data_IF_740321842283
#
_entry.id   IF_740321842283
#
_cell.length_a   1.000
_cell.length_b   1.000
_cell.length_c   1.000
_cell.angle_alpha   90.00
_cell.angle_beta   90.00
_cell.angle_gamma   90.00
#
_symmetry.space_group_name_H-M   'P 1'
#
loop_
_entity.id
_entity.type
_entity.pdbx_description
1 polymer ?
#
# COMPACT_ATOMS: atom_id res chain seq x y z
N UNK A 1 11.74 24.17 19.49
CA UNK A 1 11.81 22.67 18.80
C UNK A 1 10.21 23.26 17.69
N UNK A 2 10.37 23.15 16.64
CA UNK A 2 8.73 23.83 16.35
C UNK A 2 8.52 22.28 15.64
N UNK A 3 6.92 22.37 15.46
CA UNK A 3 6.29 21.22 14.63
C UNK A 3 6.89 20.51 13.42
N UNK A 4 7.57 21.23 13.10
CA UNK A 4 8.62 20.04 11.99
C UNK A 4 9.75 19.45 12.02
N UNK A 5 10.44 20.12 12.78
CA UNK A 5 11.95 19.75 13.75
C UNK A 5 11.29 18.65 14.47
N UNK A 6 10.14 18.69 15.20
CA UNK A 6 9.70 17.02 15.94
C UNK A 6 9.12 16.50 14.68
N UNK A 7 8.02 16.53 13.45
CA UNK A 7 8.33 15.45 12.97
C UNK A 7 9.10 14.49 12.25
N UNK A 8 10.51 15.75 11.89
CA UNK A 8 11.66 15.34 11.46
C UNK A 8 12.29 14.36 12.18
N UNK A 9 12.63 14.58 13.58
CA UNK A 9 13.20 13.33 14.41
C UNK A 9 12.10 12.82 15.11
N UNK A 10 11.26 12.82 14.72
CA UNK A 10 10.02 11.24 14.76
C UNK A 10 10.40 10.31 13.55
N UNK A 11 10.36 10.94 12.47
CA UNK A 11 10.73 10.09 11.35
C UNK A 11 12.29 9.38 11.19
N UNK A 12 12.98 10.20 11.09
CA UNK A 12 14.13 9.81 11.38
C UNK A 12 14.87 8.45 12.30
N UNK A 13 13.51 8.62 13.32
CA UNK A 13 13.92 7.58 14.95
C UNK A 13 13.13 6.85 14.26
N UNK A 14 11.84 6.44 13.84
CA UNK A 14 11.04 5.27 13.21
C UNK A 14 11.90 4.77 11.76
N UNK A 15 12.61 5.70 10.76
CA UNK A 15 13.64 5.33 9.66
C UNK A 15 14.11 4.13 10.12
N UNK A 16 15.18 4.34 10.98
CA UNK A 16 15.96 3.96 11.61
C UNK A 16 15.41 2.25 12.51
N UNK A 17 14.43 2.67 13.35
CA UNK A 17 13.87 1.27 14.12
C UNK A 17 13.25 0.09 12.99
N UNK A 18 12.80 1.28 11.98
CA UNK A 18 11.90 -0.28 11.27
C UNK A 18 13.18 -0.77 9.98
N UNK A 19 13.96 0.06 9.71
CA UNK A 19 14.95 -0.78 8.73
C UNK A 19 15.98 -1.79 9.41
N UNK A 20 16.09 -1.43 10.26
CA UNK A 20 16.67 -2.68 11.50
C UNK A 20 15.73 -4.03 11.35
N UNK A 21 14.42 -3.59 11.65
CA UNK A 21 13.57 -4.87 11.33
C UNK A 21 13.81 -5.65 9.95
N UNK A 22 13.50 -4.74 8.99
CA UNK A 22 13.82 -5.45 7.58
C UNK A 22 14.60 -5.62 7.09
N UNK A 23 16.10 -5.25 7.79
CA UNK A 23 17.54 -5.26 7.11
C UNK A 23 17.74 -6.83 6.11
N UNK A 24 17.31 -7.63 6.59
CA UNK A 24 17.01 -8.79 5.13
C UNK A 24 16.94 -8.47 3.95
N UNK A 25 17.81 -9.38 2.66
CA UNK A 25 17.38 -8.70 1.75
C UNK A 25 16.07 -9.45 1.07
N UNK A 26 15.10 -8.40 0.55
CA UNK A 26 13.85 -9.03 -0.17
C UNK A 26 14.31 -9.98 -1.56
N UNK A 27 13.32 -10.77 -2.26
CA UNK A 27 13.91 -11.62 -3.35
C UNK A 27 12.77 -11.09 -4.49
N UNK A 28 13.02 -11.50 -5.62
CA UNK A 28 12.09 -10.90 -6.59
C UNK A 28 11.47 -12.13 -7.25
N UNK A 29 10.23 -12.53 -6.82
CA UNK A 29 9.18 -13.60 -7.51
C UNK A 29 8.64 -12.73 -8.87
N UNK A 30 8.27 -13.45 -10.00
CA UNK A 30 7.47 -13.39 -11.07
C UNK A 30 6.20 -14.29 -10.93
N UNK A 31 5.06 -13.95 -11.29
CA UNK A 31 3.75 -14.47 -11.06
C UNK A 31 2.96 -14.20 -12.66
N UNK A 32 2.16 -15.30 -13.12
CA UNK A 32 1.77 -14.97 -14.35
C UNK A 32 0.37 -14.28 -14.26
N UNK A 33 0.07 -12.95 -15.01
CA UNK A 33 -1.09 -12.35 -15.27
C UNK A 33 -2.41 -13.07 -15.87
N UNK A 34 -3.76 -12.75 -15.48
CA UNK A 34 -4.72 -12.95 -16.30
C UNK A 34 -4.58 -12.66 -18.00
N UNK A 35 -4.15 -11.81 -18.55
CA UNK A 35 -3.94 -11.48 -19.37
C UNK A 35 -2.05 -11.60 -19.96
N UNK A 36 -2.43 -11.93 -21.53
CA UNK A 36 -1.25 -12.67 -21.92
C UNK A 36 0.10 -11.54 -22.12
N UNK A 37 0.40 -10.88 -21.76
CA UNK A 37 1.61 -9.91 -22.10
C UNK A 37 1.50 -9.31 -20.37
N UNK A 38 0.64 -9.80 -19.44
CA UNK A 38 1.23 -9.47 -17.85
C UNK A 38 2.20 -10.03 -16.90
N UNK A 39 2.67 -9.38 -16.65
CA UNK A 39 3.13 -10.16 -15.34
C UNK A 39 3.29 -9.44 -14.49
N UNK A 40 3.27 -10.06 -13.30
CA UNK A 40 3.23 -9.68 -11.37
C UNK A 40 4.51 -9.66 -10.82
N UNK A 41 5.25 -9.30 -10.66
CA UNK A 41 6.29 -9.00 -9.81
C UNK A 41 6.39 -8.82 -8.49
N UNK A 42 6.10 -9.80 -7.65
CA UNK A 42 6.42 -9.48 -6.19
C UNK A 42 7.93 -9.06 -5.65
N UNK A 43 7.91 -8.41 -4.55
CA UNK A 43 9.11 -8.41 -4.08
C UNK A 43 8.71 -8.92 -2.89
N UNK A 44 9.65 -9.82 -2.29
CA UNK A 44 8.91 -10.67 -1.39
C UNK A 44 9.78 -11.07 -0.17
N UNK A 45 9.61 -11.02 0.95
CA UNK A 45 10.83 -10.75 2.06
C UNK A 45 10.79 -12.05 2.48
N UNK A 46 11.75 -12.43 3.38
CA UNK A 46 12.64 -14.18 3.47
C UNK A 46 11.76 -14.65 3.99
N UNK A 47 10.82 -13.83 4.93
CA UNK A 47 10.12 -14.83 5.44
C UNK A 47 8.24 -15.22 4.44
N UNK A 48 8.49 -14.83 3.06
CA UNK A 48 7.65 -15.35 2.47
C UNK A 48 6.06 -14.37 2.66
N UNK A 49 6.52 -13.29 2.59
CA UNK A 49 5.99 -12.17 2.64
C UNK A 49 5.71 -10.90 1.75
N UNK A 50 4.85 -10.59 0.46
CA UNK A 50 4.88 -10.23 -0.34
C UNK A 50 4.79 -8.21 0.63
N UNK A 51 5.41 -7.86 0.13
CA UNK A 51 6.14 -6.05 0.43
C UNK A 51 5.81 -5.25 -0.55
N UNK A 52 5.68 -5.53 -1.79
CA UNK A 52 5.42 -4.84 -3.29
C UNK A 52 4.94 -5.58 -3.93
N UNK A 53 4.08 -4.99 -4.76
CA UNK A 53 3.76 -5.55 -5.98
C UNK A 53 3.97 -4.68 -7.24
N UNK A 54 4.07 -5.05 -8.59
CA UNK A 54 3.74 -4.32 -9.64
C UNK A 54 3.45 -5.43 -10.85
N UNK A 55 2.72 -4.35 -11.72
CA UNK A 55 2.31 -5.00 -13.08
C UNK A 55 3.18 -4.39 -13.94
N UNK A 56 3.50 -5.59 -14.40
CA UNK A 56 4.47 -4.62 -15.86
C UNK A 56 4.13 -5.72 -16.89
N UNK A 57 4.85 -5.30 -17.97
CA UNK A 57 4.84 -6.52 -19.06
C UNK A 57 6.07 -7.24 -18.77
N UNK A 58 5.67 -8.92 -19.52
CA UNK A 58 6.67 -9.57 -19.63
C UNK A 58 8.10 -8.97 -19.66
N UNK A 59 8.54 -8.03 -20.66
CA UNK A 59 9.50 -7.59 -21.63
C UNK A 59 10.23 -6.48 -20.60
N UNK A 60 9.50 -5.82 -19.73
CA UNK A 60 10.10 -4.71 -18.47
C UNK A 60 10.06 -5.88 -17.16
N UNK A 61 9.54 -6.44 -16.74
CA UNK A 61 9.78 -7.35 -15.66
C UNK A 61 11.19 -8.45 -15.99
N UNK A 62 11.29 -9.12 -16.76
CA UNK A 62 12.80 -9.71 -17.11
C UNK A 62 13.53 -8.24 -16.93
N UNK A 63 13.77 -7.76 -17.94
CA UNK A 63 15.19 -6.64 -17.96
C UNK A 63 15.14 -5.69 -17.03
N UNK A 64 14.13 -5.44 -15.57
CA UNK A 64 14.34 -3.95 -14.49
C UNK A 64 14.37 -5.12 -13.52
N UNK A 65 13.87 -6.28 -13.52
CA UNK A 65 13.17 -7.09 -12.57
C UNK A 65 13.60 -8.78 -12.40
N UNK A 66 15.12 -8.99 -12.89
CA UNK A 66 15.03 -10.44 -12.80
C UNK A 66 14.29 -11.49 -11.95
N UNK A 67 13.60 -12.47 -12.22
CA UNK A 67 13.32 -13.48 -11.17
C UNK A 67 14.55 -14.37 -10.07
N UNK A 68 13.75 -14.21 -8.85
CA UNK A 68 14.66 -14.92 -8.06
C UNK A 68 15.83 -13.79 -8.06
N UNK A 69 16.19 -12.68 -8.32
CA UNK A 69 17.08 -11.72 -8.17
C UNK A 69 16.79 -10.87 -6.78
N UNK A 70 18.02 -10.39 -6.02
CA UNK A 70 17.86 -9.54 -4.64
C UNK A 70 17.55 -8.54 -4.80
N UNK A 71 16.67 -8.17 -4.38
CA UNK A 71 15.75 -6.30 -4.61
C UNK A 71 16.82 -5.59 -3.94
N UNK A 72 17.42 -4.21 -4.31
CA UNK A 72 18.48 -3.36 -4.17
C UNK A 72 18.02 -3.26 -3.04
N UNK A 73 18.99 -2.29 -2.27
CA UNK A 73 19.18 -1.99 -0.80
C UNK A 73 18.61 -0.46 -0.79
N UNK A 74 18.66 0.51 -1.89
CA UNK A 74 17.82 1.33 -1.81
C UNK A 74 16.66 1.56 -2.29
N UNK A 75 15.93 0.03 -2.62
CA UNK A 75 14.41 0.21 -3.15
C UNK A 75 13.93 0.03 -1.07
N UNK A 76 14.39 -0.98 -0.80
CA UNK A 76 14.23 -0.98 0.51
C UNK A 76 14.27 -0.25 1.47
N UNK A 77 15.15 0.45 1.55
CA UNK A 77 15.33 2.58 2.17
C UNK A 77 14.51 3.19 2.03
N UNK A 78 14.23 3.26 0.85
CA UNK A 78 12.86 4.12 0.02
C UNK A 78 11.90 3.82 0.28
N UNK A 79 11.09 2.31 0.32
CA UNK A 79 9.73 2.00 0.73
C UNK A 79 9.72 2.21 2.46
N UNK A 80 10.88 2.20 3.43
CA UNK A 80 10.96 2.58 4.41
C UNK A 80 10.68 3.84 4.91
N UNK A 81 11.49 4.66 4.20
CA UNK A 81 11.54 5.90 4.21
C UNK A 81 10.22 6.74 3.96
N UNK A 82 9.55 6.30 2.80
CA UNK A 82 8.34 6.59 2.67
C UNK A 82 7.07 6.36 3.66
N UNK A 83 7.68 4.70 4.75
CA UNK A 83 6.41 4.67 5.19
C UNK A 83 6.95 5.52 6.54
N UNK A 84 7.89 5.73 6.67
CA UNK A 84 8.57 6.19 7.93
C UNK A 84 7.51 7.86 8.25
N UNK A 85 7.96 8.45 6.81
CA UNK A 85 7.19 10.04 6.83
C UNK A 85 5.74 10.08 6.62
N UNK A 86 5.09 8.82 6.23
CA UNK A 86 3.40 8.58 6.74
C UNK A 86 3.21 8.28 8.11
N UNK A 87 3.71 7.53 8.98
CA UNK A 87 3.25 7.14 9.83
C UNK A 87 3.00 7.88 10.76
N UNK A 88 3.70 9.40 11.07
CA UNK A 88 3.37 9.97 12.09
C UNK A 88 2.27 11.27 11.93
N UNK A 89 1.61 11.30 10.29
CA UNK A 89 0.48 11.56 10.02
C UNK A 89 -0.94 11.40 10.15
N UNK A 90 -1.89 12.07 10.44
CA UNK A 90 -3.20 11.75 11.07
C UNK A 90 -3.80 12.49 9.87
N UNK A 91 -3.23 13.49 9.02
CA UNK A 91 -4.66 13.81 7.60
C UNK A 91 -5.57 12.29 7.25
N UNK A 92 -6.34 12.10 7.38
CA UNK A 92 -6.90 11.10 6.44
C UNK A 92 -6.35 10.65 4.92
N UNK A 93 -6.31 11.14 4.17
CA UNK A 93 -5.76 11.26 3.33
C UNK A 93 -4.33 10.18 2.88
N UNK A 94 -3.59 10.78 3.58
CA UNK A 94 -2.10 9.84 3.98
C UNK A 94 -2.67 8.89 4.72
N UNK A 95 -3.46 8.38 5.90
CA UNK A 95 -3.70 7.42 6.51
C UNK A 95 -4.22 6.41 5.34
N UNK A 96 -5.31 6.84 4.76
CA UNK A 96 -5.92 6.07 3.96
C UNK A 96 -5.06 5.41 2.85
N UNK A 97 -4.13 6.43 2.58
CA UNK A 97 -2.70 6.14 1.48
C UNK A 97 -1.73 5.01 1.76
N UNK A 98 -1.67 4.93 3.03
CA UNK A 98 -0.60 4.04 3.62
C UNK A 98 -0.60 2.54 3.01
N UNK A 99 -1.73 1.56 3.08
CA UNK A 99 -1.84 0.53 2.57
C UNK A 99 -1.42 0.42 1.29
N UNK A 100 -2.01 1.95 0.26
CA UNK A 100 -1.44 1.67 -1.21
C UNK A 100 -0.26 2.08 -0.88
N UNK A 101 0.42 2.42 0.02
CA UNK A 101 1.93 2.80 -0.17
C UNK A 101 3.02 1.82 -0.08
N UNK A 102 2.65 0.91 0.88
CA UNK A 102 2.95 -0.55 1.34
C UNK A 102 2.59 -1.41 0.50
N UNK A 103 1.91 -1.38 -0.57
CA UNK A 103 1.29 -2.47 -1.45
C UNK A 103 2.45 -2.20 -3.11
N UNK A 104 1.84 -0.90 -3.25
CA UNK A 104 1.99 -0.25 -4.99
C UNK A 104 3.30 0.68 -4.56
N UNK A 105 3.50 1.21 -3.70
CA UNK A 105 4.32 2.67 -3.90
C UNK A 105 5.69 2.40 -4.91
N UNK A 106 6.09 1.34 -5.26
CA UNK A 106 7.04 1.29 -6.05
C UNK A 106 6.75 1.06 -7.65
N UNK A 107 5.22 1.00 -7.97
CA UNK A 107 5.02 0.75 -9.04
C UNK A 107 4.46 2.30 -9.61
N UNK A 108 4.78 3.19 -8.61
CA UNK A 108 4.51 4.90 -9.59
C UNK A 108 5.79 5.47 -10.03
N UNK A 109 7.05 5.01 -9.39
CA UNK A 109 8.19 5.12 -10.22
C UNK A 109 8.75 4.25 -11.61
N UNK A 110 8.10 3.00 -11.35
CA UNK A 110 8.24 2.56 -12.83
C UNK A 110 7.29 2.95 -13.60
N UNK A 111 6.07 3.63 -13.54
CA UNK A 111 5.27 4.47 -14.53
C UNK A 111 6.35 5.79 -14.99
N UNK A 112 6.75 5.87 -13.95
CA UNK A 112 7.68 7.53 -14.31
C UNK A 112 9.18 7.34 -15.17
N UNK A 113 9.59 6.06 -14.96
CA UNK A 113 11.15 5.96 -15.07
C UNK A 113 11.70 5.01 -16.18
N UNK A 114 10.60 4.02 -16.34
CA UNK A 114 10.53 2.62 -17.26
C UNK A 114 11.69 2.34 -17.33
N UNK A 115 12.79 2.54 -16.75
CA UNK A 115 14.25 2.15 -16.94
C UNK A 115 14.99 1.78 -15.38
N UNK A 116 16.16 0.54 -15.69
CA UNK A 116 16.60 0.23 -14.29
C UNK A 116 17.40 1.37 -13.34
N UNK A 117 18.26 1.96 -14.46
CA UNK A 117 19.24 2.92 -14.07
C UNK A 117 18.47 4.12 -13.25
N UNK A 118 17.65 4.34 -14.31
CA UNK A 118 16.85 5.87 -13.59
C UNK A 118 16.25 5.27 -12.33
N UNK A 119 15.46 3.96 -12.19
CA UNK A 119 14.89 4.03 -10.85
C UNK A 119 15.87 3.82 -10.09
N UNK A 120 17.22 3.45 -10.16
CA UNK A 120 18.24 3.75 -8.78
C UNK A 120 18.86 4.86 -8.39
N UNK A 121 18.98 5.56 -9.46
CA UNK A 121 19.26 6.89 -9.66
C UNK A 121 18.43 7.83 -8.61
N UNK A 122 16.84 7.24 -8.90
CA UNK A 122 15.58 7.98 -8.63
C UNK A 122 15.89 7.64 -6.75
N UNK A 123 15.79 6.21 -6.51
CA UNK A 123 15.67 5.88 -5.23
C UNK A 123 16.98 6.49 -4.82
N UNK A 124 17.78 6.66 -4.61
CA UNK A 124 19.33 7.42 -4.22
C UNK A 124 19.12 8.47 -3.02
N UNK A 125 18.21 9.52 -3.74
CA UNK A 125 18.33 10.29 -2.86
C UNK A 125 17.30 10.81 -1.97
N UNK A 126 17.92 10.78 -0.94
CA UNK A 126 17.76 10.92 0.41
C UNK A 126 16.09 12.09 0.80
N UNK A 127 16.02 12.79 0.24
CA UNK A 127 15.31 13.94 0.53
C UNK A 127 13.98 13.48 -0.21
N UNK A 128 13.60 12.45 -0.93
CA UNK A 128 12.41 11.79 -1.41
C UNK A 128 12.34 10.56 -0.78
N UNK A 129 10.95 9.92 -0.79
CA UNK A 129 9.64 10.36 -1.12
C UNK A 129 9.44 11.05 -0.21
N UNK A 130 8.51 12.47 -0.72
CA UNK A 130 8.06 13.12 0.51
C UNK A 130 6.46 13.48 0.49
N UNK A 131 4.90 13.51 1.48
CA UNK A 131 4.11 14.34 1.44
C UNK A 131 4.14 15.23 1.25
N UNK A 132 3.22 15.86 0.63
CA UNK A 132 2.95 17.23 0.02
C UNK A 132 1.69 17.88 -0.63
N UNK A 133 1.50 18.91 -0.19
CA UNK A 133 -0.02 19.50 -1.48
C UNK A 133 0.62 19.87 -2.58
N UNK A 134 0.05 20.31 -3.47
CA UNK A 134 0.21 20.62 -5.18
C UNK A 134 -1.14 21.46 -5.60
N UNK A 135 -0.98 22.56 -5.84
CA UNK A 135 -2.32 23.37 -6.31
C UNK A 135 -2.33 23.04 -8.17
N UNK A 136 -3.20 22.65 -8.08
CA UNK A 136 -3.89 22.44 -9.92
C UNK A 136 -4.85 23.19 -9.56
N UNK A 137 -4.89 24.53 -10.63
CA UNK A 137 -6.21 24.94 -10.83
C UNK A 137 -6.78 25.74 -9.90
N UNK A 138 -5.65 26.00 -9.00
CA UNK A 138 -6.24 26.54 -7.45
C UNK A 138 -6.96 25.51 -6.74
N UNK A 139 -6.85 24.45 -6.81
CA UNK A 139 -7.33 23.67 -5.60
C UNK A 139 -6.22 22.73 -5.38
N UNK A 140 -6.20 22.89 -3.71
CA UNK A 140 -5.09 22.21 -2.87
C UNK A 140 -4.98 20.64 -2.89
N UNK A 141 -4.31 19.54 -3.56
CA UNK A 141 -4.64 17.98 -3.51
C UNK A 141 -3.18 17.59 -2.49
N UNK A 142 -3.52 17.00 -1.54
CA UNK A 142 -2.50 16.22 -1.06
C UNK A 142 -1.90 14.85 -2.34
N UNK A 143 -0.50 15.01 -2.10
CA UNK A 143 0.33 14.33 -3.41
C UNK A 143 1.46 13.96 -2.45
N UNK A 144 2.11 13.13 -2.82
CA UNK A 144 3.39 12.56 -2.99
C UNK A 144 4.63 12.80 -3.68
N UNK A 145 5.24 13.64 -3.23
CA UNK A 145 6.73 14.01 -3.97
C UNK A 145 7.39 12.82 -3.96
N UNK A 146 7.74 12.16 -5.27
CA UNK A 146 8.39 10.67 -5.92
C UNK A 146 9.99 11.40 -5.98
N UNK A 147 10.43 12.56 -6.94
CA UNK A 147 11.44 12.38 -6.92
C UNK A 147 11.44 14.04 -8.35
N UNK A 148 13.24 14.74 -8.17
CA UNK A 148 13.03 15.33 -9.12
C UNK A 148 13.60 14.94 -10.50
N UNK A 149 12.96 15.30 -11.33
CA UNK A 149 13.50 15.24 -13.35
C UNK A 149 13.82 16.40 -13.74
N UNK A 150 15.17 17.00 -14.05
CA UNK A 150 15.71 17.67 -14.52
C UNK A 150 14.82 18.69 -13.38
N UNK A 151 14.39 20.14 -14.14
CA UNK A 151 13.65 20.78 -13.41
C UNK A 151 12.61 21.19 -12.93
N UNK A 152 11.77 19.27 -12.93
CA UNK A 152 10.60 19.51 -12.01
C UNK A 152 10.56 18.47 -11.41
N UNK A 153 9.39 18.18 -10.45
CA UNK A 153 9.44 17.20 -9.70
C UNK A 153 8.05 16.10 -10.07
N UNK A 154 8.83 15.09 -10.12
CA UNK A 154 7.65 14.36 -10.13
C UNK A 154 6.77 13.60 -8.92
N UNK A 155 4.85 13.94 -8.96
CA UNK A 155 4.62 13.93 -8.12
C UNK A 155 2.95 12.71 -8.44
N UNK A 156 2.19 12.17 -7.37
CA UNK A 156 1.48 11.61 -7.62
C UNK A 156 0.49 12.36 -6.54
N UNK A 157 -0.99 12.57 -7.13
CA UNK A 157 -2.57 13.28 -6.56
C UNK A 157 -2.37 11.88 -5.72
N UNK A 158 -2.96 12.47 -4.25
CA UNK A 158 -3.79 10.97 -3.91
C UNK A 158 -5.16 11.16 -3.34
N UNK A 159 -5.57 10.38 -4.05
CA UNK A 159 -7.59 10.35 -3.93
C UNK A 159 -8.10 10.43 -2.17
N UNK A 160 -8.45 11.78 -2.19
CA UNK A 160 -8.98 11.79 -0.31
C UNK A 160 -9.58 10.64 0.45
N UNK A 161 -10.56 10.14 -0.81
CA UNK A 161 -11.40 9.33 -0.53
C UNK A 161 -11.36 7.81 -0.31
N UNK A 162 -10.44 7.63 -1.49
CA UNK A 162 -9.69 6.13 -1.45
C UNK A 162 -8.09 5.98 -0.89
N UNK A 163 -7.78 7.03 -0.98
CA UNK A 163 -6.21 6.67 -0.55
C UNK A 163 -5.29 6.29 -2.08
N UNK A 164 -6.06 5.91 -2.92
CA UNK A 164 -5.12 5.53 -4.46
C UNK A 164 -4.04 6.75 -4.84
N UNK A 165 -3.42 6.75 -5.37
CA UNK A 165 -2.00 7.55 -6.29
C UNK A 165 -2.76 7.87 -7.69
N UNK A 166 -3.25 8.80 -8.17
CA UNK A 166 -3.42 9.35 -9.43
C UNK A 166 -2.15 8.62 -10.36
N UNK A 167 -2.31 8.45 -11.52
CA UNK A 167 -1.16 8.47 -12.56
C UNK A 167 -0.42 9.75 -12.12
N UNK A 168 1.31 9.13 -12.26
CA UNK A 168 2.32 10.38 -11.40
C UNK A 168 2.04 11.57 -13.00
N UNK A 169 2.56 12.46 -12.41
CA UNK A 169 3.05 13.92 -13.56
C UNK A 169 3.94 14.85 -12.47
N UNK A 170 4.77 15.03 -13.96
CA UNK A 170 5.78 15.88 -13.60
C UNK A 170 4.98 17.85 -13.48
N UNK A 171 5.34 18.29 -12.54
CA UNK A 171 5.04 19.82 -12.06
C UNK A 171 5.49 20.60 -12.02
N UNK A 172 5.89 21.91 -11.73
CA UNK A 172 7.05 22.96 -11.52
C UNK A 172 7.30 23.12 -10.34
N UNK A 173 8.11 23.52 -9.63
CA UNK A 173 8.34 23.38 -7.88
C UNK A 173 7.39 24.52 -7.36
N UNK A 174 7.16 25.23 -7.76
CA UNK A 174 6.76 26.92 -7.66
C UNK A 174 5.03 25.97 -7.58
N UNK A 175 4.28 24.95 -7.65
CA UNK A 175 3.13 24.51 -7.80
C UNK A 175 2.76 23.34 -6.40
N UNK A 176 4.05 23.17 -5.79
CA UNK A 176 3.82 23.09 -4.40
C UNK A 176 3.93 23.93 -3.58
N UNK A 177 2.63 23.53 -2.78
CA UNK A 177 2.21 24.26 -1.27
C UNK A 177 3.45 23.35 -0.35
N UNK A 178 4.30 24.34 0.15
CA UNK A 178 4.94 23.76 1.26
C UNK A 178 6.24 23.44 1.33
N UNK A 179 6.84 24.35 0.33
CA UNK A 179 8.61 23.68 0.11
C UNK A 179 9.38 23.24 1.53
N UNK A 180 8.95 23.77 2.74
CA UNK A 180 9.54 22.70 4.04
C UNK A 180 9.25 21.58 4.11
N UNK A 181 8.65 20.67 2.87
CA UNK A 181 8.16 19.75 2.85
C UNK A 181 7.28 18.90 4.64
N UNK A 182 6.61 20.17 4.98
CA UNK A 182 5.60 20.07 6.16
C UNK A 182 4.18 20.17 5.84
N UNK A 183 3.14 19.75 6.05
CA UNK A 183 2.00 19.70 6.04
C UNK A 183 1.10 20.33 7.33
N UNK A 184 1.57 21.92 7.27
CA UNK A 184 1.28 23.01 8.75
C UNK A 184 -0.07 21.98 9.68
N UNK A 185 0.39 22.19 10.73
CA UNK A 185 -0.24 22.13 11.90
C UNK A 185 -1.08 20.38 12.24
N UNK A 186 -0.21 19.92 12.11
CA UNK A 186 -0.73 18.51 12.54
C UNK A 186 -0.56 17.97 14.16
N UNK A 187 -1.36 16.89 14.34
CA UNK A 187 -0.65 16.78 15.57
C UNK A 187 0.37 15.44 15.26
N UNK A 188 1.12 15.36 15.58
CA UNK A 188 2.84 13.85 15.17
C UNK A 188 2.02 13.65 16.35
N UNK A 189 2.21 12.04 15.85
CA UNK A 189 2.11 10.85 16.33
C UNK A 189 3.81 10.28 17.52
N UNK A 190 3.30 10.06 18.90
CA UNK A 190 4.88 9.30 19.10
C UNK A 190 5.72 8.90 18.39
N UNK A 191 7.04 8.07 18.60
CA UNK A 191 7.73 7.57 17.92
C UNK A 191 7.27 6.21 18.10
N UNK A 192 6.68 5.50 19.14
CA UNK A 192 6.49 4.46 19.45
C UNK A 192 4.51 4.10 19.06
N UNK A 193 4.02 5.02 18.73
CA UNK A 193 2.30 4.83 18.25
C UNK A 193 2.85 4.96 16.40
N UNK A 194 4.22 5.51 16.20
CA UNK A 194 4.22 5.88 14.99
C UNK A 194 4.86 4.21 14.23
N UNK A 195 5.38 3.66 14.94
CA UNK A 195 6.16 2.03 15.01
C UNK A 195 4.90 1.42 14.71
N UNK A 196 3.93 1.56 15.84
CA UNK A 196 2.95 0.31 16.18
C UNK A 196 2.23 1.00 14.70
N UNK A 197 1.88 1.76 13.94
CA UNK A 197 1.34 1.95 13.07
C UNK A 197 1.66 1.44 12.00
N UNK A 198 3.24 1.35 11.44
CA UNK A 198 3.73 0.91 10.58
C UNK A 198 3.40 -1.04 10.99
N UNK A 199 3.49 -1.33 12.07
CA UNK A 199 3.44 -2.91 12.33
C UNK A 199 2.40 -3.44 12.05
N UNK A 200 0.97 -2.53 12.29
CA UNK A 200 -0.23 -2.83 12.35
C UNK A 200 -0.51 -2.90 11.00
N UNK A 201 -0.06 -2.08 10.29
CA UNK A 201 -0.34 -2.15 8.47
C UNK A 201 0.40 -3.18 7.66
N UNK A 202 1.29 -3.60 8.11
CA UNK A 202 2.12 -4.61 7.40
C UNK A 202 1.26 -5.92 8.27
N UNK A 203 1.16 -6.19 9.44
CA UNK A 203 -0.05 -6.86 9.22
C UNK A 203 -0.94 -7.71 8.94
N UNK A 204 -2.00 -6.34 8.96
CA UNK A 204 -2.94 -6.07 7.98
C UNK A 204 -2.50 -6.55 6.87
N UNK A 205 -1.27 -6.40 5.86
CA UNK A 205 -1.53 -6.89 4.73
C UNK A 205 -1.08 -7.82 4.32
N UNK A 206 -0.19 -8.78 5.42
CA UNK A 206 0.11 -9.91 5.76
C UNK A 206 -1.23 -11.09 5.97
N UNK A 207 -2.19 -10.71 6.52
CA UNK A 207 -3.52 -10.82 6.88
C UNK A 207 -4.17 -11.51 5.24
N UNK A 208 -4.41 -10.31 4.88
CA UNK A 208 -5.37 -10.32 3.18
C UNK A 208 -4.17 -11.29 2.76
N UNK A 209 -2.89 -11.20 2.52
CA UNK A 209 -2.08 -12.43 1.57
C UNK A 209 -2.73 -13.81 2.19
N UNK A 210 -2.54 -13.88 3.29
CA UNK A 210 -2.76 -15.25 4.22
C UNK A 210 -4.39 -15.62 3.17
N UNK A 211 -5.49 -15.09 3.38
CA UNK A 211 -7.00 -14.67 2.93
C UNK A 211 -7.13 -15.05 1.68
N UNK A 212 -6.02 -15.12 0.87
CA UNK A 212 -6.07 -15.07 -0.65
C UNK A 212 -5.78 -16.84 -1.17
N UNK A 213 -5.59 -17.58 0.44
CA UNK A 213 -5.37 -18.93 -0.20
C UNK A 213 -7.00 -19.14 -0.09
N UNK A 214 -7.83 -19.64 -1.09
CA UNK A 214 -8.82 -20.21 -0.88
C UNK A 214 -9.51 -21.26 -0.13
N UNK A 215 -9.33 -21.35 0.89
CA UNK A 215 -10.14 -21.77 1.87
C UNK A 215 -11.73 -21.38 1.85
N UNK A 216 -12.78 -21.95 1.14
CA UNK A 216 -14.11 -21.32 1.54
C UNK A 216 -14.40 -21.26 2.93
N UNK A 217 -14.88 -20.47 3.45
CA UNK A 217 -15.31 -20.48 4.91
C UNK A 217 -16.41 -21.72 5.12
N UNK A 218 -16.10 -22.51 6.01
CA UNK A 218 -17.05 -23.58 5.88
C UNK A 218 -18.11 -23.18 6.89
N UNK A 219 -19.57 -23.91 6.66
CA UNK A 219 -20.81 -23.35 7.70
C UNK A 219 -20.34 -23.63 9.15
N UNK A 220 -19.59 -24.58 9.22
CA UNK A 220 -18.99 -24.26 10.79
C UNK A 220 -18.31 -22.65 11.41
N UNK A 221 -17.19 -22.20 10.91
CA UNK A 221 -17.13 -21.22 10.69
C UNK A 221 -18.16 -19.60 10.67
N UNK A 222 -18.85 -19.54 10.02
CA UNK A 222 -20.13 -19.12 10.08
C UNK A 222 -21.12 -19.03 11.27
N UNK A 223 -21.01 -20.30 12.02
CA UNK A 223 -21.70 -20.58 13.61
C UNK A 223 -21.07 -20.18 14.36
N UNK A 224 -19.68 -20.28 14.54
CA UNK A 224 -18.60 -19.73 15.70
C UNK A 224 -18.75 -17.88 15.62
N UNK A 225 -18.54 -17.66 14.17
CA UNK A 225 -17.82 -16.34 14.41
C UNK A 225 -18.80 -15.05 13.44
N UNK A 226 -20.31 -15.05 14.01
CA UNK A 226 -21.44 -14.85 13.11
C UNK A 226 -21.12 -13.11 12.54
N UNK A 227 -19.78 -12.17 12.80
CA UNK A 227 -19.64 -10.70 12.72
C UNK A 227 -18.70 -10.98 11.57
N UNK A 228 -17.45 -11.73 11.96
CA UNK A 228 -16.19 -11.78 10.72
C UNK A 228 -16.63 -12.16 8.75
N UNK A 229 -17.21 -13.24 9.00
CA UNK A 229 -17.75 -13.69 7.66
C UNK A 229 -18.65 -13.63 6.74
N UNK A 230 -18.24 -12.69 5.32
CA UNK A 230 -19.20 -12.41 4.59
C UNK A 230 -19.62 -13.88 3.75
N UNK A 231 -20.14 -14.73 4.16
CA UNK A 231 -20.84 -15.97 3.11
C UNK A 231 -20.99 -15.18 1.61
N UNK A 232 -20.61 -16.02 0.58
CA UNK A 232 -20.27 -16.11 -0.39
C UNK A 232 -21.87 -15.57 -1.16
N UNK A 233 -22.57 -15.02 -1.76
CA UNK A 233 -24.10 -14.36 -1.82
C UNK A 233 -24.30 -16.15 -2.37
N UNK A 234 -24.00 -16.57 -3.43
CA UNK A 234 -24.57 -17.93 -3.41
C UNK A 234 -24.48 -19.02 -2.08
N UNK A 235 -24.01 -18.84 -1.49
CA UNK A 235 -24.20 -19.79 -0.02
C UNK A 235 -25.51 -18.52 0.58
N UNK A 236 -25.40 -17.86 0.47
CA UNK A 236 -26.17 -17.06 1.18
C UNK A 236 -27.45 -17.18 1.07
N UNK A 237 -27.69 -18.13 -0.44
CA UNK A 237 -29.05 -17.63 -1.21
C UNK A 237 -29.51 -19.24 -1.00
N UNK A 238 -28.60 -19.89 -0.85
CA UNK A 238 -28.54 -21.71 -0.57
C UNK A 238 -29.35 -21.74 0.84
N UNK A 239 -28.61 -21.04 1.85
CA UNK A 239 -29.02 -20.80 3.38
C UNK A 239 -30.51 -20.50 3.55
N UNK A 240 -30.64 -18.97 3.05
CA UNK A 240 -31.99 -18.63 2.99
C UNK A 240 -33.09 -19.73 2.62
N UNK A 241 -32.85 -20.73 1.23
CA UNK A 241 -33.94 -21.06 0.62
C UNK A 241 -33.78 -22.97 1.76
N UNK A 242 -32.93 -23.03 2.16
CA UNK A 242 -33.01 -24.11 2.83
C UNK A 242 -33.76 -23.88 4.31
N UNK A 243 -33.18 -22.50 4.67
CA UNK A 243 -34.75 -22.01 5.57
C UNK A 243 -36.49 -22.16 5.41
N UNK A 244 -36.52 -21.47 4.20
CA UNK A 244 -37.49 -21.35 3.50
C UNK A 244 -38.29 -23.15 3.26
N UNK A 245 -37.48 -23.63 2.87
CA UNK A 245 -37.79 -25.26 2.56
C UNK A 245 -38.25 -25.86 3.96
N UNK A 246 -37.34 -25.49 5.13
CA UNK A 246 -37.54 -26.40 6.20
C UNK A 246 -38.90 -25.69 6.96
N UNK A 247 -39.22 -24.37 7.17
CA UNK A 247 -40.16 -23.56 7.29
C UNK A 247 -41.32 -24.31 6.69
N UNK A 248 -41.55 -24.58 5.39
CA UNK A 248 -42.70 -24.76 4.35
C UNK A 248 -42.97 -26.21 5.10
N UNK A 249 -41.92 -27.41 5.08
CA UNK A 249 -42.17 -28.15 5.61
C UNK A 249 -42.67 -28.75 7.05
N UNK A 250 -42.39 -27.82 8.05
CA UNK A 250 -42.75 -27.58 9.44
C UNK A 250 -43.64 -27.30 9.05
N UNK A 251 -44.05 -25.95 8.37
CA UNK A 251 -45.64 -25.69 8.59
C UNK A 251 -46.32 -26.63 7.64
N UNK A 252 -46.36 -27.50 6.69
CA UNK A 252 -46.99 -28.69 6.22
C UNK A 252 -47.04 -29.20 7.61
N UNK A 253 -46.34 -29.86 7.96
CA UNK A 253 -46.21 -30.94 8.99
C UNK A 253 -47.30 -30.47 10.30
N UNK A 254 -47.20 -29.20 10.87
CA UNK A 254 -48.21 -28.79 11.58
C UNK A 254 -49.65 -28.50 11.43
N UNK A 255 -50.07 -28.23 10.08
CA UNK A 255 -51.21 -27.69 9.25
C UNK A 255 -51.88 -29.16 9.23
N UNK A 256 -50.94 -30.49 9.06
CA UNK A 256 -51.73 -31.80 8.78
C UNK A 256 -52.27 -32.03 7.30
N UNK A 257 -51.25 -31.54 6.17
CA UNK A 257 -51.42 -31.72 4.59
C UNK A 257 -50.26 -32.41 4.55
#
# INVERSE_FOLDING_TARGET
>A
MTNYEHYQSTVDQVNRVILEEVSQPWKIRHHDALAADECVVSMVAPTGTVCQHLNLSAEQAQSCWPDQSVVGRQVIEYIVRGAARLAPLRQSAFRNNFPHWLDHGLQQIHDLTSSKSKIETFLDDPGYPYPSQVNIGGNYLPCWVWGAQGNELAISVIDRRTGHFADPKNIAPELLIDREKWLGAQVIDSVDESIETIRHYISELIHQQRESLPDEPTLADAIQNPTTSTLSPVLSVALFMAIVVGFFVTFKWLLGF
#
